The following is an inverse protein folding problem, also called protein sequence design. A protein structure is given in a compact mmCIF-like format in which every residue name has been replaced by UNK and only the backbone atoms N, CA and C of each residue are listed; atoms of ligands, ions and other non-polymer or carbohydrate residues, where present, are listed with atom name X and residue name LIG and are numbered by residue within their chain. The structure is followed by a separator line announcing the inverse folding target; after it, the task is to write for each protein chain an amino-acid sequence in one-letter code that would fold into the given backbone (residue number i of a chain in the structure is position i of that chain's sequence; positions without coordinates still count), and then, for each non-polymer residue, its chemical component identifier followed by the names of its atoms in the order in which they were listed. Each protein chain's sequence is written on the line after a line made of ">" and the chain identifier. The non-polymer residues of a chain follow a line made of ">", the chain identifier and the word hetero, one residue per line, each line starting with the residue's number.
data_IF_868456412863
#
_entry.id   IF_868456412863
#
_cell.length_a   1.000
_cell.length_b   1.000
_cell.length_c   1.000
_cell.angle_alpha   90.00
_cell.angle_beta   90.00
_cell.angle_gamma   90.00
#
_symmetry.space_group_name_H-M   'P 1'
#
loop_
_entity.id
_entity.type
_entity.pdbx_description
1 polymer ?
#
# COMPACT_ATOMS: atom_id res chain seq x y z
N UNK A 1 -8.60 10.56 18.49
CA UNK A 1 -9.70 9.54 17.10
C UNK A 1 -8.70 8.59 16.24
N UNK A 2 -9.01 7.05 16.58
CA UNK A 2 -7.56 6.51 15.72
C UNK A 2 -8.18 6.24 14.19
N UNK A 3 -7.57 6.83 13.09
CA UNK A 3 -7.50 6.20 12.18
C UNK A 3 -7.47 5.22 11.80
N UNK A 4 -9.15 4.28 11.10
CA UNK A 4 -9.04 2.98 10.84
C UNK A 4 -8.28 2.76 9.37
N UNK A 5 -7.80 1.83 9.47
CA UNK A 5 -7.41 1.75 7.45
C UNK A 5 -8.17 0.78 7.09
N UNK A 6 -8.59 1.56 5.96
CA UNK A 6 -9.60 0.51 5.11
C UNK A 6 -8.71 -0.17 3.64
N UNK A 7 -8.53 -1.53 3.75
CA UNK A 7 -7.98 -2.27 3.19
C UNK A 7 -8.62 -2.88 1.79
N UNK A 8 -7.85 -2.51 0.94
CA UNK A 8 -7.99 -3.43 -0.82
C UNK A 8 -7.36 -4.17 -1.72
N UNK A 9 -7.56 -4.75 -1.78
CA UNK A 9 -6.79 -5.60 -3.25
C UNK A 9 -7.19 -4.80 -4.52
N UNK A 10 -6.05 -4.73 -5.45
CA UNK A 10 -5.77 -4.34 -6.69
C UNK A 10 -5.38 -5.27 -7.51
N UNK A 11 -5.86 -5.45 -8.83
CA UNK A 11 -4.95 -5.36 -10.01
C UNK A 11 -4.78 -4.85 -11.22
N UNK A 12 -3.37 -4.63 -11.37
CA UNK A 12 -2.35 -3.76 -12.55
C UNK A 12 -1.95 -5.01 -13.76
N UNK A 13 -1.73 -4.94 -14.71
CA UNK A 13 -1.52 -5.87 -15.90
C UNK A 13 -0.40 -6.21 -15.83
N UNK A 14 0.90 -5.23 -14.67
CA UNK A 14 2.34 -5.21 -14.93
C UNK A 14 2.59 -5.97 -13.96
N UNK A 15 1.72 -5.95 -13.19
CA UNK A 15 2.40 -5.97 -11.54
C UNK A 15 1.46 -7.07 -10.86
N UNK A 16 0.88 -7.49 -11.32
CA UNK A 16 0.19 -8.52 -10.92
C UNK A 16 -1.17 -8.05 -9.38
N UNK A 17 -1.60 -8.75 -8.55
CA UNK A 17 -2.02 -8.08 -7.69
C UNK A 17 -1.72 -7.58 -6.47
N UNK A 18 -1.67 -6.74 -5.40
CA UNK A 18 -0.85 -5.53 -4.74
C UNK A 18 -2.20 -5.09 -4.01
N UNK A 19 -1.67 -5.11 -2.40
CA UNK A 19 -2.25 -4.22 -1.13
C UNK A 19 -2.81 -2.80 -1.02
N UNK A 20 -3.84 -2.50 -0.84
CA UNK A 20 -3.41 -1.45 -0.76
C UNK A 20 -4.43 -0.53 0.57
N UNK A 21 -3.80 -0.06 1.27
CA UNK A 21 -4.84 0.44 2.98
C UNK A 21 -4.65 2.14 2.63
N UNK A 22 -6.23 2.40 3.11
CA UNK A 22 -6.33 4.12 3.05
C UNK A 22 -6.96 4.52 4.20
N UNK A 23 -5.96 5.48 4.49
CA UNK A 23 -6.09 6.44 5.85
C UNK A 23 -6.84 7.51 5.56
N UNK A 24 -8.22 7.79 6.07
CA UNK A 24 -8.60 8.97 5.52
C UNK A 24 -10.34 8.71 4.67
N UNK A 25 -10.67 9.76 4.47
CA UNK A 25 -11.93 9.45 3.69
C UNK A 25 -11.24 10.38 2.12
N UNK A 26 -11.53 9.21 0.91
CA UNK A 26 -11.26 9.13 -0.25
C UNK A 26 -12.09 10.14 -1.17
N UNK A 27 -13.18 10.44 -0.52
CA UNK A 27 -14.50 11.42 -1.86
C UNK A 27 -14.36 12.38 -0.45
N UNK A 28 -13.87 12.41 0.60
CA UNK A 28 -13.85 14.09 1.65
C UNK A 28 -12.71 14.11 2.02
N UNK A 29 -11.58 14.67 1.01
CA UNK A 29 -10.60 15.32 1.06
C UNK A 29 -10.02 15.95 0.04
N UNK A 30 -8.95 16.92 0.49
CA UNK A 30 -8.87 17.81 -0.67
C UNK A 30 -7.98 17.83 -1.30
N UNK A 31 -6.76 16.63 -0.94
CA UNK A 31 -5.95 16.02 -1.99
C UNK A 31 -5.31 14.71 -1.72
N UNK A 32 -5.05 13.96 -2.09
CA UNK A 32 -4.72 12.63 -1.99
C UNK A 32 -3.10 12.49 -2.23
N UNK A 33 -2.83 11.25 -1.44
CA UNK A 33 -1.21 10.77 -0.96
C UNK A 33 -1.05 9.38 -1.27
N UNK A 34 0.06 9.24 -2.34
CA UNK A 34 0.27 7.76 -2.56
C UNK A 34 1.57 7.60 -1.91
N UNK A 35 1.82 6.46 -0.89
CA UNK A 35 3.33 6.12 -0.65
C UNK A 35 3.34 4.58 -1.16
N UNK A 36 4.86 4.83 -0.87
CA UNK A 36 5.18 3.14 -1.18
C UNK A 36 6.19 2.90 -0.37
N UNK A 37 6.12 2.28 0.74
CA UNK A 37 7.40 1.82 1.31
C UNK A 37 8.67 1.63 0.71
N UNK A 38 9.46 1.15 1.86
CA UNK A 38 11.27 0.55 1.69
C UNK A 38 11.28 -0.32 1.64
N UNK A 39 12.39 -1.18 1.66
CA UNK A 39 12.75 -2.28 1.89
C UNK A 39 12.50 -2.70 3.56
N UNK A 40 11.85 -3.76 4.01
CA UNK A 40 11.81 -4.66 5.11
C UNK A 40 10.91 -3.54 6.27
N UNK A 41 10.04 -2.76 5.22
CA UNK A 41 8.76 -2.19 6.05
C UNK A 41 7.31 -2.88 5.21
N UNK A 42 6.35 -2.25 6.04
CA UNK A 42 5.30 -2.13 5.31
C UNK A 42 4.44 -0.89 4.97
N UNK A 43 3.33 -0.65 4.55
CA UNK A 43 2.37 0.44 4.90
C UNK A 43 2.19 0.92 6.47
N UNK A 44 2.21 0.15 7.69
CA UNK A 44 2.61 0.27 9.27
C UNK A 44 3.15 0.75 9.73
N UNK A 45 4.42 1.42 9.12
CA UNK A 45 5.61 2.65 8.98
C UNK A 45 5.03 3.73 8.69
N UNK A 46 4.37 4.19 7.69
CA UNK A 46 3.24 5.47 7.30
C UNK A 46 2.18 5.13 7.82
N UNK A 47 1.53 4.18 8.46
CA UNK A 47 0.49 4.60 9.62
C UNK A 47 0.67 5.57 10.74
N UNK A 48 1.98 4.64 11.52
CA UNK A 48 2.76 5.60 12.49
C UNK A 48 3.14 6.87 12.15
N UNK A 49 3.52 7.00 11.19
CA UNK A 49 4.05 8.33 10.63
C UNK A 49 2.78 9.07 10.27
N UNK A 50 2.37 8.66 9.92
CA UNK A 50 1.00 9.96 9.94
C UNK A 50 0.55 10.09 11.03
N UNK A 51 -0.04 9.10 12.38
CA UNK A 51 -0.95 9.15 13.03
C UNK A 51 -0.15 10.16 14.20
N UNK A 52 1.45 10.58 14.23
CA UNK A 52 2.17 11.98 14.95
C UNK A 52 1.38 13.30 14.65
N UNK A 53 1.51 13.75 15.81
CA UNK A 53 1.20 15.05 16.45
C UNK A 53 1.67 15.70 15.22
N UNK A 54 2.03 16.08 14.57
CA UNK A 54 3.01 17.18 13.60
C UNK A 54 2.38 16.89 12.18
N UNK A 55 1.73 16.02 11.93
CA UNK A 55 0.97 15.59 10.94
C UNK A 55 -0.50 15.75 10.75
N UNK A 56 -1.27 16.07 12.28
CA UNK A 56 -2.53 15.94 12.25
C UNK A 56 -2.98 17.20 11.22
N UNK A 57 -2.44 18.36 11.22
CA UNK A 57 -2.74 19.06 9.99
C UNK A 57 -3.03 18.98 8.63
N UNK A 58 -2.29 17.86 8.26
CA UNK A 58 -2.32 17.24 6.96
C UNK A 58 -3.35 15.79 6.47
N UNK A 59 -2.98 15.13 8.13
CA UNK A 59 -4.20 14.32 7.99
C UNK A 59 -5.86 14.97 7.97
N UNK A 60 -6.15 15.64 8.43
CA UNK A 60 -7.40 16.55 8.52
C UNK A 60 -7.84 17.01 7.10
N UNK A 61 -7.19 17.44 5.91
CA UNK A 61 -7.02 17.48 4.42
C UNK A 61 -6.43 16.52 3.47
N UNK A 62 -5.85 15.48 3.56
CA UNK A 62 -5.58 14.63 3.09
C UNK A 62 -6.10 13.33 3.21
N UNK A 63 -6.68 12.11 1.92
CA UNK A 63 -6.50 11.18 2.22
C UNK A 63 -5.14 10.28 1.60
N UNK A 64 -4.59 9.13 2.32
CA UNK A 64 -3.11 8.81 2.40
C UNK A 64 -4.25 7.15 1.34
N UNK A 65 -3.29 6.56 0.29
CA UNK A 65 -3.25 5.02 -0.40
C UNK A 65 -1.32 4.62 -0.03
N UNK A 66 -1.59 3.95 0.98
CA UNK A 66 -0.60 3.37 1.82
C UNK A 66 -0.36 1.89 0.42
N UNK A 67 0.33 1.77 -0.74
CA UNK A 67 0.90 0.51 -1.11
C UNK A 67 1.74 -0.04 -0.65
N UNK A 68 1.31 -1.64 -0.64
CA UNK A 68 2.42 -2.54 -0.40
C UNK A 68 2.92 -2.99 -1.04
N UNK A 69 4.20 -3.21 -1.35
CA UNK A 69 4.89 -4.02 -2.66
C UNK A 69 4.28 -5.14 -2.57
N UNK A 70 4.30 -6.08 -3.58
CA UNK A 70 3.77 -7.45 -3.31
C UNK A 70 5.05 -8.39 -2.55
N UNK A 71 4.32 -9.34 -1.66
CA UNK A 71 4.84 -10.03 -0.97
C UNK A 71 5.58 -9.18 -0.01
N UNK A 72 4.82 -8.15 0.57
CA UNK A 72 5.89 -7.63 1.61
C UNK A 72 4.62 -7.64 2.67
N UNK A 73 3.52 -7.24 2.34
CA UNK A 73 2.11 -7.48 2.91
C UNK A 73 2.69 -7.88 4.45
N UNK A 74 1.84 -7.95 5.21
CA UNK A 74 1.64 -9.27 6.64
C UNK A 74 0.95 -10.13 6.45
N UNK A 75 1.90 -11.27 6.77
CA UNK A 75 1.99 -12.81 6.68
C UNK A 75 1.48 -12.93 4.76
N UNK A 76 2.45 -12.77 4.31
CA UNK A 76 2.49 -12.61 2.58
C UNK A 76 3.19 -14.08 2.54
N UNK A 77 2.31 -14.81 1.68
CA UNK A 77 2.87 -15.88 1.34
C UNK A 77 4.45 -16.11 0.69
N UNK A 78 4.82 -16.84 0.88
CA UNK A 78 6.44 -16.96 0.28
C UNK A 78 6.42 -17.05 -1.75
N UNK A 79 6.74 -16.34 -1.88
CA UNK A 79 6.80 -16.06 -3.71
C UNK A 79 7.34 -17.63 -4.07
N UNK A 80 6.42 -17.94 -5.31
CA UNK A 80 7.23 -19.30 -5.80
C UNK A 80 8.66 -19.50 -6.30
N UNK A 81 8.64 -20.67 -6.15
CA UNK A 81 10.07 -20.71 -6.48
C UNK A 81 10.71 -20.10 -8.05
N UNK A 82 11.59 -19.75 -8.54
CA UNK A 82 11.55 -19.41 -9.84
C UNK A 82 11.27 -19.84 -10.88
N UNK A 83 11.58 -21.30 -10.42
CA UNK A 83 11.45 -22.58 -11.71
C UNK A 83 10.27 -22.58 -12.24
N UNK A 84 8.81 -22.10 -11.22
CA UNK A 84 7.21 -21.93 -11.94
C UNK A 84 7.06 -20.54 -12.49
N UNK A 85 7.46 -19.74 -12.52
CA UNK A 85 7.06 -18.37 -13.13
C UNK A 85 7.06 -18.80 -14.52
N UNK A 86 5.31 -18.72 -14.95
CA UNK A 86 4.69 -18.68 -16.35
C UNK A 86 5.70 -17.97 -17.39
N UNK A 87 5.87 -18.56 -18.35
CA UNK A 87 6.83 -18.30 -19.40
C UNK A 87 6.58 -16.79 -19.71
N UNK A 88 7.94 -15.78 -19.43
CA UNK A 88 7.61 -14.63 -19.88
C UNK A 88 6.56 -14.37 -21.36
N UNK A 89 5.43 -14.00 -21.28
CA UNK A 89 4.90 -13.84 -22.75
C UNK A 89 5.92 -13.18 -24.01
N UNK A 90 6.44 -12.53 -23.63
CA UNK A 90 7.51 -11.16 -24.28
C UNK A 90 8.64 -12.36 -25.15
N UNK A 91 9.08 -13.42 -24.19
CA UNK A 91 10.00 -14.37 -24.95
C UNK A 91 9.66 -15.47 -25.53
N UNK A 92 9.15 -15.40 -27.05
CA UNK A 92 8.83 -15.47 -28.14
C UNK A 92 9.98 -16.42 -28.54
#
# INVERSE_FOLDING_TARGET
>A
MTSELEHREISAPRVGKFNVYIQGDLKRCNFKILTVHDLGCNHTSWFNFINHESMEEIQKRAAFIHIDIPGQEDDAPALPPEDEKEPDPSVK
#
